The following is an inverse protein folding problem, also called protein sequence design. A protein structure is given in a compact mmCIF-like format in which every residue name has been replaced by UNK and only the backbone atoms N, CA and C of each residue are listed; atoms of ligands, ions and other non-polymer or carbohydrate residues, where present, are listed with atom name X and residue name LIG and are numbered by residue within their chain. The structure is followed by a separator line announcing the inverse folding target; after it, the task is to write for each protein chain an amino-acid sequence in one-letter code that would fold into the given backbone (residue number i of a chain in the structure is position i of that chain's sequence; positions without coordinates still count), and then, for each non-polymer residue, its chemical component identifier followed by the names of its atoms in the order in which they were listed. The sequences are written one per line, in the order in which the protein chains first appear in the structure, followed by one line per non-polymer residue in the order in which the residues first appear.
data_IF_067849082645
#
_entry.id   IF_067849082645
#
_cell.length_a   1.000
_cell.length_b   1.000
_cell.length_c   1.000
_cell.angle_alpha   90.00
_cell.angle_beta   90.00
_cell.angle_gamma   90.00
#
_symmetry.space_group_name_H-M   'P 1'
#
loop_
_entity.id
_entity.type
_entity.pdbx_description
1 polymer ?
#
# COMPACT_ATOMS: atom_id res chain seq x y z
N UNK A 1 33.99 -34.14 -12.17
CA UNK A 1 32.84 -34.89 -12.48
C UNK A 1 31.66 -33.82 -12.36
N UNK A 2 31.22 -33.69 -13.41
CA UNK A 2 29.79 -32.13 -13.52
C UNK A 2 28.77 -32.91 -12.68
N UNK A 3 27.86 -31.96 -12.19
CA UNK A 3 26.92 -32.00 -11.90
C UNK A 3 26.01 -30.61 -11.89
N UNK A 4 25.05 -31.13 -12.74
CA UNK A 4 24.43 -29.73 -13.10
C UNK A 4 22.92 -30.03 -12.34
N UNK A 5 22.26 -29.38 -10.95
CA UNK A 5 21.40 -29.46 -10.92
C UNK A 5 20.10 -28.58 -11.60
N UNK A 6 19.57 -29.48 -12.58
CA UNK A 6 18.26 -28.12 -12.60
C UNK A 6 17.27 -28.18 -11.85
N UNK A 7 17.14 -27.39 -11.11
CA UNK A 7 15.91 -27.08 -10.19
C UNK A 7 14.46 -25.52 -10.44
N UNK A 8 13.64 -26.34 -11.24
CA UNK A 8 12.58 -25.98 -11.76
C UNK A 8 12.16 -24.17 -11.22
N UNK A 9 12.83 -23.09 -12.26
CA UNK A 9 12.65 -22.04 -11.64
C UNK A 9 10.88 -22.11 -11.01
N UNK A 10 10.08 -22.33 -9.87
CA UNK A 10 8.98 -21.63 -9.92
C UNK A 10 8.22 -20.65 -10.39
N UNK A 11 7.54 -20.92 -11.39
CA UNK A 11 7.04 -20.01 -12.30
C UNK A 11 6.48 -18.49 -11.16
N UNK A 12 7.41 -17.49 -11.28
CA UNK A 12 6.84 -16.68 -10.43
C UNK A 12 5.23 -16.07 -11.08
N UNK A 13 4.55 -16.84 -10.77
CA UNK A 13 3.49 -16.02 -11.04
C UNK A 13 3.26 -14.78 -11.10
N UNK A 14 3.49 -13.69 -12.41
CA UNK A 14 3.12 -12.76 -12.72
C UNK A 14 1.67 -12.90 -12.61
N UNK A 15 0.92 -13.01 -11.75
CA UNK A 15 -0.67 -12.46 -11.38
C UNK A 15 -0.61 -11.60 -11.74
N UNK A 16 -1.04 -11.51 -13.19
CA UNK A 16 -2.15 -10.53 -13.81
C UNK A 16 -2.00 -9.82 -13.86
N UNK A 17 -1.54 -8.42 -14.93
CA UNK A 17 -2.20 -7.40 -14.70
C UNK A 17 -3.69 -7.42 -15.19
N UNK A 18 -4.75 -7.39 -14.24
CA UNK A 18 -6.16 -7.47 -14.12
C UNK A 18 -6.11 -5.87 -14.79
N UNK A 19 -6.06 -5.41 -16.01
CA UNK A 19 -6.84 -5.17 -16.98
C UNK A 19 -8.21 -4.77 -16.69
N UNK A 20 -8.50 -4.88 -15.28
CA UNK A 20 -9.94 -4.21 -15.01
C UNK A 20 -10.17 -3.12 -15.86
N UNK A 21 -11.62 -3.61 -16.77
CA UNK A 21 -13.01 -2.86 -16.91
C UNK A 21 -13.06 -1.90 -16.17
N UNK A 22 -11.98 -0.90 -15.38
CA UNK A 22 -12.53 -0.30 -14.39
C UNK A 22 -13.47 1.06 -15.17
N UNK A 23 -14.63 1.13 -15.34
CA UNK A 23 -15.53 2.07 -15.56
C UNK A 23 -14.62 3.35 -14.99
N UNK A 24 -14.36 4.57 -16.19
CA UNK A 24 -13.68 5.45 -15.55
C UNK A 24 -14.07 6.69 -14.38
N UNK A 25 -13.06 6.45 -13.49
CA UNK A 25 -13.66 7.32 -12.09
C UNK A 25 -14.14 9.03 -12.66
N UNK A 26 -15.38 9.05 -11.38
CA UNK A 26 -15.93 10.17 -11.49
C UNK A 26 -14.54 10.98 -11.10
N UNK A 27 -14.85 12.72 -10.74
CA UNK A 27 -13.94 13.26 -11.24
C UNK A 27 -13.76 13.01 -9.11
N UNK A 28 -14.65 12.81 -8.22
CA UNK A 28 -14.70 13.00 -6.72
C UNK A 28 -13.70 11.66 -6.99
N UNK A 29 -13.91 10.61 -7.36
CA UNK A 29 -13.12 9.57 -6.83
C UNK A 29 -11.58 9.41 -7.29
N UNK A 30 -11.36 10.45 -8.55
CA UNK A 30 -10.16 10.35 -9.40
C UNK A 30 -9.68 11.51 -8.08
N UNK A 31 -10.30 12.82 -7.86
CA UNK A 31 -9.68 13.53 -7.10
C UNK A 31 -9.37 12.81 -5.46
N UNK A 32 -9.76 12.06 -4.76
CA UNK A 32 -9.31 11.42 -3.53
C UNK A 32 -8.48 10.31 -4.02
N UNK A 33 -8.29 9.26 -4.90
CA UNK A 33 -7.03 8.44 -5.44
C UNK A 33 -5.93 9.35 -5.67
N UNK A 34 -6.15 10.62 -5.84
CA UNK A 34 -5.04 11.65 -6.41
C UNK A 34 -4.42 12.17 -4.89
N UNK A 35 -5.01 12.20 -4.23
CA UNK A 35 -4.88 12.58 -2.39
C UNK A 35 -4.20 11.54 -1.62
N UNK A 36 -5.01 10.29 -1.88
CA UNK A 36 -4.30 9.32 -1.19
C UNK A 36 -3.28 9.13 -1.84
N UNK A 37 -2.86 8.90 -3.16
CA UNK A 37 -1.18 8.81 -3.79
C UNK A 37 -0.29 10.20 -3.32
N UNK A 38 -0.81 11.48 -3.26
CA UNK A 38 -0.13 12.58 -2.66
C UNK A 38 0.24 12.27 -0.81
N UNK A 39 -0.61 11.91 -0.20
CA UNK A 39 -0.74 11.22 1.27
C UNK A 39 0.84 9.82 1.46
N UNK A 40 0.41 8.75 0.46
CA UNK A 40 1.18 8.17 0.15
C UNK A 40 2.64 8.55 0.31
N UNK A 41 3.13 8.96 -0.93
CA UNK A 41 4.26 9.45 -1.17
C UNK A 41 5.30 10.73 -0.06
N UNK A 42 4.28 11.33 0.72
CA UNK A 42 4.27 12.26 1.80
C UNK A 42 5.30 11.30 2.89
N UNK A 43 4.32 9.81 2.90
CA UNK A 43 4.53 8.85 4.11
C UNK A 43 6.03 8.43 3.92
N UNK A 44 6.03 7.91 2.28
CA UNK A 44 7.42 7.48 2.05
C UNK A 44 8.73 8.40 2.02
N UNK A 45 8.33 9.68 1.71
CA UNK A 45 9.35 10.74 2.67
C UNK A 45 9.69 11.20 4.08
N UNK A 46 8.69 10.25 4.54
CA UNK A 46 9.18 10.51 6.04
C UNK A 46 9.71 9.99 6.63
N UNK A 47 9.33 8.41 6.06
CA UNK A 47 10.19 7.16 6.02
C UNK A 47 11.97 7.37 5.85
N UNK A 48 11.92 7.98 4.57
CA UNK A 48 13.31 8.72 4.24
C UNK A 48 13.62 9.24 5.20
N UNK A 49 13.29 10.17 6.12
CA UNK A 49 13.88 10.96 6.95
C UNK A 49 13.67 10.29 8.02
N UNK A 50 13.85 9.22 8.27
CA UNK A 50 14.31 8.42 9.65
C UNK A 50 12.90 8.85 10.83
N UNK A 51 11.60 8.96 10.17
CA UNK A 51 10.26 9.84 10.90
C UNK A 51 9.12 8.65 10.27
N UNK A 52 9.56 7.34 11.30
CA UNK A 52 8.32 6.47 11.06
C UNK A 52 7.25 6.72 11.67
N UNK A 53 6.86 7.38 12.61
CA UNK A 53 5.57 7.89 13.22
C UNK A 53 4.89 8.92 12.37
N UNK A 54 5.76 9.83 12.09
CA UNK A 54 5.21 10.68 10.78
C UNK A 54 4.77 10.01 9.61
N UNK A 55 5.41 8.99 9.31
CA UNK A 55 5.13 8.04 7.74
C UNK A 55 3.87 7.34 8.05
N UNK A 56 3.61 7.35 9.39
CA UNK A 56 2.19 6.18 9.66
C UNK A 56 1.33 6.78 9.93
N UNK A 57 1.53 8.50 10.18
CA UNK A 57 -0.09 9.51 9.84
C UNK A 57 -0.25 9.75 8.49
N UNK A 58 1.15 10.04 7.49
CA UNK A 58 0.46 10.21 6.60
C UNK A 58 0.22 9.19 5.65
N UNK A 59 0.61 7.69 5.77
CA UNK A 59 -0.08 6.40 5.33
C UNK A 59 -1.69 6.32 5.73
N UNK A 60 -1.73 6.67 6.84
CA UNK A 60 -2.92 6.09 7.46
C UNK A 60 -4.21 7.31 6.95
N UNK A 61 -3.97 8.62 6.17
CA UNK A 61 -4.26 9.68 6.05
C UNK A 61 -4.71 9.27 4.14
N UNK A 62 -3.42 8.69 3.39
CA UNK A 62 -4.24 7.96 2.46
C UNK A 62 -5.33 6.96 2.35
N UNK A 63 -5.06 6.16 3.41
CA UNK A 63 -6.12 5.04 3.29
C UNK A 63 -7.28 5.58 3.49
N UNK A 64 -7.94 6.59 4.38
CA UNK A 64 -9.10 7.31 4.94
C UNK A 64 -9.22 8.16 3.26
N UNK A 65 -8.62 8.25 2.50
CA UNK A 65 -8.93 9.19 0.72
C UNK A 65 -9.11 7.99 0.08
N UNK A 66 -8.53 7.12 0.16
CA UNK A 66 -8.64 5.61 -1.19
C UNK A 66 -8.35 4.40 -0.27
N UNK A 67 -9.61 3.87 0.26
CA UNK A 67 -9.58 2.97 0.97
C UNK A 67 -9.77 1.45 0.27
N UNK A 68 -10.02 1.80 -1.49
CA UNK A 68 -9.87 0.58 -1.84
C UNK A 68 -8.47 0.02 -2.29
N UNK A 69 -7.06 0.81 -2.04
CA UNK A 69 -5.37 -0.17 -1.51
C UNK A 69 -5.81 -1.21 -0.45
N UNK A 70 -6.41 -2.30 -0.57
CA UNK A 70 -6.27 -3.32 0.50
C UNK A 70 -4.89 -3.55 0.94
N UNK A 71 -3.72 -3.72 0.17
CA UNK A 71 -2.52 -3.90 0.49
C UNK A 71 -2.40 -2.69 1.42
N UNK A 72 -2.28 -1.38 1.46
CA UNK A 72 -2.05 -0.27 2.20
C UNK A 72 -2.60 -0.49 3.68
N UNK A 73 -4.07 -0.51 3.34
CA UNK A 73 -5.15 -0.67 4.71
C UNK A 73 -4.32 -1.44 5.83
N UNK A 74 -4.37 -2.52 5.18
CA UNK A 74 -3.85 -3.70 6.23
C UNK A 74 -2.79 -3.47 6.44
N UNK A 75 -1.26 -2.71 5.64
CA UNK A 75 0.03 -2.56 6.66
C UNK A 75 -0.25 -1.55 7.28
N UNK A 76 -1.06 -0.52 7.26
CA UNK A 76 -1.38 0.62 8.07
C UNK A 76 -2.29 0.59 9.15
N UNK A 77 -3.18 -0.76 9.51
CA UNK A 77 -3.77 -1.18 10.36
C UNK A 77 -2.91 -1.81 11.59
N UNK A 78 -1.67 -3.02 10.67
CA UNK A 78 -0.91 -3.17 11.59
C UNK A 78 0.21 -2.75 12.46
N UNK A 79 0.58 -1.86 11.54
CA UNK A 79 1.25 -0.36 11.88
C UNK A 79 0.90 -0.11 13.31
N UNK A 80 -0.38 0.39 13.33
CA UNK A 80 -1.13 0.98 14.01
C UNK A 80 -1.53 -0.07 15.54
N UNK A 81 -1.47 -0.86 15.55
CA UNK A 81 -2.04 -1.90 16.28
C UNK A 81 -0.55 -1.83 17.00
N UNK A 82 0.82 -1.76 16.54
CA UNK A 82 2.00 -2.21 16.97
C UNK A 82 2.30 -0.99 17.64
N UNK A 83 1.89 0.40 17.45
CA UNK A 83 2.03 1.52 17.86
C UNK A 83 0.77 1.79 19.09
N UNK A 84 -0.12 0.39 19.43
CA UNK A 84 -1.40 0.81 20.51
C UNK A 84 -2.31 1.53 20.25
N UNK A 85 -2.65 1.97 18.74
CA UNK A 85 -3.06 3.20 18.45
C UNK A 85 -4.38 2.34 17.58
N UNK A 86 -5.29 1.37 18.04
CA UNK A 86 -5.79 0.46 18.28
C UNK A 86 -7.58 1.04 17.84
N UNK A 87 -7.56 1.91 17.85
CA UNK A 87 -9.14 2.82 17.64
C UNK A 87 -9.21 3.21 16.18
N UNK A 88 -7.68 4.43 16.07
CA UNK A 88 -7.66 3.99 14.49
C UNK A 88 -7.52 2.93 13.35
N UNK A 89 -6.94 1.44 14.28
CA UNK A 89 -6.55 0.44 12.55
C UNK A 89 -8.04 -0.08 12.95
N UNK A 90 -9.10 0.23 13.19
CA UNK A 90 -10.04 -0.84 12.92
C UNK A 90 -11.53 0.73 12.58
N UNK A 91 -11.48 1.51 12.10
CA UNK A 91 -11.68 3.12 11.60
C UNK A 91 -11.64 2.56 9.94
#
# INVERSE_FOLDING_TARGET
MFGCASGKRAQVSATSAAKATEAPLSKDETEKRIEALARFAAGVSEELRDQPDQAVEQFYKSVLADPSNEPLVIDVARRLIRKKETEKAID
#
